data_IF_708258842151
#
_entry.id   IF_708258842151
#
_cell.length_a   1.000
_cell.length_b   1.000
_cell.length_c   1.000
_cell.angle_alpha   90.00
_cell.angle_beta   90.00
_cell.angle_gamma   90.00
#
_symmetry.space_group_name_H-M   'P 1'
#
loop_
_entity.id
_entity.type
_entity.pdbx_description
1 polymer ?
#
# COMPACT_ATOMS: atom_id res chain seq x y z
N UNK A 1 -20.09 26.57 -6.90
CA UNK A 1 -20.55 25.82 -7.46
C UNK A 1 -19.02 25.11 -7.24
N UNK A 2 -18.90 24.16 -6.74
CA UNK A 2 -17.14 23.73 -6.70
C UNK A 2 -17.56 23.37 -8.42
N UNK A 3 -16.19 23.30 -9.07
CA UNK A 3 -15.92 23.12 -10.32
C UNK A 3 -15.68 21.15 -10.21
N UNK A 4 -16.43 20.67 -10.68
CA UNK A 4 -16.71 19.27 -11.14
C UNK A 4 -15.70 18.89 -12.08
N UNK A 5 -14.62 18.47 -11.34
CA UNK A 5 -13.07 18.20 -12.15
C UNK A 5 -13.06 16.65 -12.54
N UNK A 6 -13.58 16.24 -14.39
CA UNK A 6 -12.60 15.55 -14.84
C UNK A 6 -11.91 14.18 -14.72
N UNK A 7 -11.91 13.50 -14.21
CA UNK A 7 -10.47 12.27 -13.47
C UNK A 7 -10.23 12.13 -14.79
N UNK A 8 -8.24 11.83 -14.80
CA UNK A 8 -8.25 11.00 -15.36
C UNK A 8 -7.33 9.89 -15.04
N UNK A 9 -7.22 8.59 -15.27
CA UNK A 9 -6.34 7.76 -15.08
C UNK A 9 -5.05 8.29 -14.29
N UNK A 10 -4.43 8.94 -14.61
CA UNK A 10 -3.09 9.52 -13.83
C UNK A 10 -3.61 9.96 -12.32
N UNK A 11 -4.77 10.51 -12.25
CA UNK A 11 -4.79 11.50 -11.34
C UNK A 11 -5.37 10.17 -10.27
N UNK A 12 -6.30 9.34 -10.63
CA UNK A 12 -6.88 7.40 -9.69
C UNK A 12 -5.32 6.93 -9.51
N UNK A 13 -4.20 7.09 -10.27
CA UNK A 13 -3.13 6.69 -9.87
C UNK A 13 -2.22 7.17 -9.12
N UNK A 14 -2.47 8.23 -9.17
CA UNK A 14 -1.61 9.25 -7.75
C UNK A 14 -2.48 8.99 -6.47
N UNK A 15 -3.64 8.87 -6.37
CA UNK A 15 -4.57 8.62 -5.40
C UNK A 15 -4.41 6.94 -4.39
N UNK A 16 -4.22 6.23 -5.58
CA UNK A 16 -3.61 4.80 -4.96
C UNK A 16 -1.93 4.85 -4.62
N UNK A 17 -1.31 5.17 -5.26
CA UNK A 17 0.06 5.13 -5.11
C UNK A 17 0.39 5.85 -3.80
N UNK A 18 -0.83 7.05 -3.12
CA UNK A 18 -0.87 7.68 -2.25
C UNK A 18 -1.02 6.87 -0.85
N UNK A 19 -1.77 6.05 -0.61
CA UNK A 19 -2.10 4.99 0.16
C UNK A 19 -1.26 3.49 0.20
N UNK A 20 -1.14 3.20 -1.39
CA UNK A 20 -0.86 2.01 -1.63
C UNK A 20 0.59 2.06 -2.37
N UNK A 21 1.47 2.43 -1.53
CA UNK A 21 3.12 2.80 -3.06
C UNK A 21 3.79 2.19 -3.45
N UNK A 22 3.95 1.84 -4.91
CA UNK A 22 4.76 0.87 -5.30
C UNK A 22 5.83 0.53 -4.76
N UNK A 23 6.43 1.28 -3.87
CA UNK A 23 7.11 0.65 -3.33
C UNK A 23 7.69 -0.57 -2.06
N UNK A 24 6.47 -0.70 -1.28
CA UNK A 24 5.60 -1.68 -0.35
C UNK A 24 5.40 -2.85 -1.18
N UNK A 25 5.19 -2.89 -2.76
CA UNK A 25 5.18 -4.19 -3.28
C UNK A 25 6.49 -5.12 -3.30
N UNK A 26 6.43 -5.96 -3.12
CA UNK A 26 7.13 -7.50 -2.90
C UNK A 26 8.32 -7.29 -4.28
N UNK A 27 9.54 -7.12 -4.40
CA UNK A 27 10.31 -7.11 -5.23
C UNK A 27 10.25 -7.99 -6.62
N UNK A 28 9.48 -9.65 -6.52
CA UNK A 28 9.24 -9.84 -7.73
C UNK A 28 7.50 -9.23 -8.33
N UNK A 29 7.05 -8.30 -7.80
CA UNK A 29 5.26 -8.04 -8.29
C UNK A 29 5.51 -7.49 -9.13
N UNK A 30 4.42 -7.11 -10.05
CA UNK A 30 4.39 -6.10 -11.20
C UNK A 30 2.82 -5.52 -10.75
N UNK A 31 2.88 -4.39 -9.76
CA UNK A 31 1.73 -3.63 -9.58
C UNK A 31 1.48 -2.28 -10.48
N UNK A 32 0.50 -1.74 -10.44
CA UNK A 32 0.10 -0.59 -11.12
C UNK A 32 -0.21 -0.94 -12.44
N UNK A 33 -0.49 0.05 -13.32
CA UNK A 33 -0.78 -0.21 -14.55
C UNK A 33 -0.24 -0.92 -15.70
N UNK A 34 -1.33 -2.20 -15.76
CA UNK A 34 -0.75 -3.18 -16.68
C UNK A 34 -0.97 -2.91 -18.55
N UNK A 35 -2.67 -2.07 -18.79
CA UNK A 35 -2.57 -1.46 -19.81
C UNK A 35 -3.58 -0.88 -19.93
N UNK A 36 -3.53 0.43 -20.67
CA UNK A 36 -4.60 1.93 -20.89
C UNK A 36 -3.05 2.88 -20.92
N UNK A 37 -4.52 3.80 -21.24
CA UNK A 37 -3.77 5.11 -21.29
C UNK A 37 -3.84 6.16 -20.04
N UNK A 38 -2.65 6.88 -19.51
CA UNK A 38 -2.67 7.64 -17.90
C UNK A 38 -3.88 8.56 -18.62
N UNK A 39 -3.70 9.38 -19.30
CA UNK A 39 -4.61 10.59 -20.00
C UNK A 39 -6.00 10.51 -19.93
N UNK A 40 -6.52 9.00 -20.61
CA UNK A 40 -7.64 8.70 -20.20
C UNK A 40 -8.89 8.72 -19.34
N UNK A 41 -9.45 9.61 -19.61
CA UNK A 41 -11.19 9.97 -18.56
C UNK A 41 -11.54 8.50 -18.17
N UNK A 42 -11.59 8.71 -16.92
CA UNK A 42 -12.40 7.63 -16.22
C UNK A 42 -13.79 8.42 -15.07
N UNK A 43 -14.57 7.64 -15.79
CA UNK A 43 -15.86 7.96 -15.17
C UNK A 43 -17.13 6.61 -14.65
N UNK A 44 -16.24 5.81 -14.54
CA UNK A 44 -16.70 4.56 -14.24
C UNK A 44 -15.54 3.43 -13.79
N UNK A 45 -15.64 3.09 -12.91
CA UNK A 45 -14.52 2.29 -12.58
C UNK A 45 -15.10 0.90 -11.88
N UNK A 46 -14.57 -0.66 -12.30
CA UNK A 46 -14.69 -1.51 -11.31
C UNK A 46 -13.77 -2.03 -11.15
N UNK A 47 -13.98 -2.81 -9.68
CA UNK A 47 -12.84 -3.05 -9.02
C UNK A 47 -13.54 -4.71 -8.51
N UNK A 48 -12.17 -5.94 -8.62
CA UNK A 48 -12.43 -7.20 -8.68
C UNK A 48 -10.95 -8.09 -8.06
N UNK A 49 -11.22 -9.01 -7.71
CA UNK A 49 -10.25 -9.79 -7.38
C UNK A 49 -9.10 -9.83 -8.33
N UNK A 50 -9.68 -10.40 -9.17
CA UNK A 50 -9.46 -11.65 -10.55
C UNK A 50 -9.60 -10.77 -11.53
N UNK A 51 -8.67 -10.40 -12.68
CA UNK A 51 -8.55 -9.91 -13.84
C UNK A 51 -8.98 -11.03 -14.65
N UNK A 52 -10.03 -11.50 -14.48
CA UNK A 52 -10.47 -13.02 -15.72
C UNK A 52 -11.03 -12.13 -17.24
N UNK A 53 -11.10 -13.02 -17.85
CA UNK A 53 -11.80 -13.01 -19.08
C UNK A 53 -13.20 -12.05 -18.39
N UNK A 54 -14.17 -12.73 -17.71
CA UNK A 54 -15.40 -12.39 -17.20
C UNK A 54 -15.47 -11.07 -17.12
N UNK A 55 -14.61 -11.26 -16.04
CA UNK A 55 -14.47 -9.69 -15.18
C UNK A 55 -14.03 -8.82 -15.95
N UNK A 56 -13.61 -8.81 -17.25
CA UNK A 56 -13.32 -8.12 -17.84
C UNK A 56 -14.19 -7.58 -18.83
N UNK A 57 -15.29 -8.62 -19.25
CA UNK A 57 -16.36 -8.50 -20.38
C UNK A 57 -17.72 -7.77 -19.37
N UNK A 58 -17.62 -7.97 -18.24
CA UNK A 58 -18.85 -6.99 -17.04
C UNK A 58 -18.32 -5.63 -17.12
N UNK A 59 -16.84 -5.34 -16.80
CA UNK A 59 -16.69 -4.27 -17.08
C UNK A 59 -16.51 -3.52 -18.20
N UNK A 60 -16.56 -3.77 -19.38
CA UNK A 60 -17.13 -3.33 -20.79
C UNK A 60 -18.80 -3.58 -20.39
N UNK A 61 -19.64 -4.49 -20.54
CA UNK A 61 -21.12 -4.12 -20.61
C UNK A 61 -21.93 -2.97 -19.74
N UNK A 62 -20.70 -3.00 -18.68
CA UNK A 62 -21.11 -1.83 -17.52
C UNK A 62 -20.60 -0.35 -17.78
N UNK A 63 -19.72 0.03 -18.86
CA UNK A 63 -18.99 0.69 -19.63
C UNK A 63 -18.44 1.64 -19.01
N UNK A 64 -17.24 0.26 -17.79
CA UNK A 64 -16.33 0.89 -17.10
C UNK A 64 -15.19 1.25 -18.03
N UNK A 65 -14.18 2.78 -17.69
CA UNK A 65 -13.42 2.50 -18.17
C UNK A 65 -12.13 2.36 -17.85
N UNK A 66 -12.19 1.68 -16.47
CA UNK A 66 -11.34 1.64 -15.63
C UNK A 66 -11.51 -0.18 -14.86
N UNK A 67 -10.79 -1.04 -14.84
CA UNK A 67 -10.86 -2.56 -14.01
C UNK A 67 -9.64 -2.13 -12.79
N UNK A 68 -9.68 -2.58 -12.13
CA UNK A 68 -8.95 -2.26 -10.47
C UNK A 68 -8.87 -3.23 -10.02
N UNK A 69 -7.63 -4.29 -10.11
CA UNK A 69 -7.63 -6.00 -9.92
C UNK A 69 -6.58 -5.99 -8.68
N UNK A 70 -6.72 -6.67 -7.60
CA UNK A 70 -6.00 -7.17 -6.50
C UNK A 70 -4.89 -7.64 -7.60
N UNK A 71 -5.06 -9.41 -7.95
CA UNK A 71 -3.91 -9.90 -8.72
C UNK A 71 -3.79 -9.43 -9.73
N UNK A 72 -2.20 -9.19 -10.60
CA UNK A 72 -1.90 -8.59 -11.31
C UNK A 72 -2.15 -9.91 -12.75
N UNK A 73 -2.59 -9.24 -13.44
CA UNK A 73 -2.82 -9.71 -15.08
C UNK A 73 -1.78 -10.09 -16.00
N UNK A 74 -0.76 -9.24 -15.65
CA UNK A 74 0.79 -9.55 -16.31
C UNK A 74 1.38 -9.96 -14.99
N UNK A 75 1.52 -11.21 -14.21
CA UNK A 75 2.48 -11.27 -13.44
C UNK A 75 3.42 -11.65 -13.91
N UNK A 76 4.24 -11.89 -15.31
CA UNK A 76 5.80 -12.57 -15.81
C UNK A 76 5.40 -11.53 -17.37
N UNK A 77 6.70 -11.46 -17.39
CA UNK A 77 6.53 -10.34 -18.76
C UNK A 77 6.28 -11.14 -19.93
N UNK A 78 5.45 -10.51 -20.88
CA UNK A 78 4.97 -11.37 -22.10
C UNK A 78 6.07 -11.16 -23.06
N UNK A 79 6.24 -13.01 -24.08
CA UNK A 79 6.99 -13.39 -24.74
C UNK A 79 6.32 -12.87 -25.83
N UNK A 80 5.26 -12.89 -26.52
CA UNK A 80 3.91 -12.97 -27.48
C UNK A 80 2.41 -12.56 -26.88
N UNK A 81 1.60 -11.81 -27.79
CA UNK A 81 0.16 -11.44 -27.47
C UNK A 81 -0.57 -12.10 -28.50
N UNK A 82 -0.92 -13.20 -28.34
CA UNK A 82 -2.19 -13.89 -28.97
C UNK A 82 -3.75 -13.79 -27.93
N UNK A 83 -4.58 -14.21 -29.56
CA UNK A 83 -6.04 -14.85 -28.38
C UNK A 83 -5.96 -16.25 -28.07
N UNK A 84 -5.25 -16.78 -28.18
CA UNK A 84 -4.90 -18.07 -28.06
C UNK A 84 -4.82 -18.50 -26.50
N UNK A 85 -4.41 -17.81 -25.66
CA UNK A 85 -4.31 -17.68 -24.41
C UNK A 85 -5.10 -16.89 -23.39
N UNK A 86 -5.41 -16.61 -22.05
CA UNK A 86 -6.62 -15.52 -21.41
C UNK A 86 -6.35 -14.67 -21.10
N UNK A 87 -4.58 -14.73 -21.26
CA UNK A 87 -4.26 -13.05 -20.57
C UNK A 87 -4.10 -12.42 -22.14
N UNK A 88 -3.83 -12.98 -23.57
CA UNK A 88 -4.23 -12.33 -24.64
C UNK A 88 -5.42 -12.26 -24.75
N UNK A 89 -6.15 -12.93 -24.55
CA UNK A 89 -7.96 -12.82 -25.05
C UNK A 89 -8.21 -11.24 -24.01
N UNK A 90 -7.71 -11.20 -23.05
CA UNK A 90 -7.86 -10.14 -21.84
C UNK A 90 -7.37 -9.16 -22.57
N UNK A 91 -6.07 -9.14 -22.78
CA UNK A 91 -5.45 -7.85 -23.59
C UNK A 91 -5.89 -7.35 -24.77
N UNK A 92 -6.17 -8.24 -25.69
CA UNK A 92 -7.11 -7.78 -26.82
C UNK A 92 -8.83 -7.43 -26.53
N UNK A 93 -8.80 -8.05 -25.28
CA UNK A 93 -11.07 -7.26 -24.89
C UNK A 93 -10.63 -5.90 -24.15
N UNK A 94 -9.45 -5.75 -23.49
CA UNK A 94 -9.62 -4.74 -23.18
C UNK A 94 -8.70 -3.11 -23.77
N UNK A 95 -7.76 -3.62 -24.55
CA UNK A 95 -7.60 -2.50 -25.85
C UNK A 95 -7.96 -2.08 -26.48
N UNK A 96 -8.93 -3.41 -27.16
CA UNK A 96 -10.20 -3.12 -27.89
C UNK A 96 -11.37 -2.04 -27.94
N UNK A 97 -11.59 -1.99 -26.31
CA UNK A 97 -12.54 -1.26 -25.94
C UNK A 97 -12.48 -0.04 -24.90
N UNK A 98 -11.15 0.21 -24.87
CA UNK A 98 -10.18 1.50 -23.88
C UNK A 98 -10.41 1.17 -22.42
N UNK A 99 -10.19 -0.19 -21.73
CA UNK A 99 -10.39 -0.47 -21.02
C UNK A 99 -9.18 -0.70 -20.58
N UNK A 100 -8.76 0.36 -19.35
CA UNK A 100 -7.50 0.10 -18.50
C UNK A 100 -7.73 -0.89 -17.30
N UNK A 101 -6.31 -1.56 -17.26
CA UNK A 101 -6.45 -2.22 -16.38
C UNK A 101 -5.21 -1.86 -15.25
N UNK A 102 -5.80 -2.03 -13.47
CA UNK A 102 -4.63 -1.41 -12.65
C UNK A 102 -4.52 -2.74 -11.67
N UNK A 103 -3.28 -2.80 -11.34
CA UNK A 103 -3.59 -3.89 -10.23
C UNK A 103 -2.80 -3.57 -9.28
N UNK A 104 -3.35 -3.90 -8.26
CA UNK A 104 -2.93 -3.17 -6.42
C UNK A 104 -2.87 -4.75 -5.91
N UNK A 105 -1.62 -5.42 -5.49
CA UNK A 105 -1.67 -6.59 -5.26
C UNK A 105 -0.49 -6.96 -3.79
N UNK A 106 1.05 -6.71 -3.75
CA UNK A 106 1.41 -7.08 -2.32
C UNK A 106 2.22 -5.24 -1.75
N UNK A 107 1.38 -4.63 -2.88
CA UNK A 107 1.71 -3.50 -2.04
C UNK A 107 0.14 -3.05 -1.45
N UNK A 108 -0.99 -3.31 -1.44
CA UNK A 108 -2.26 -3.35 -0.59
C UNK A 108 -1.90 -4.39 0.44
N UNK A 109 -1.40 -5.63 0.31
CA UNK A 109 -1.02 -6.10 1.52
C UNK A 109 -0.06 -6.04 2.83
N UNK A 110 0.74 -4.99 2.11
CA UNK A 110 1.96 -4.32 2.80
C UNK A 110 0.95 -2.96 3.67
N UNK A 111 0.17 -2.61 2.85
CA UNK A 111 -0.02 -0.91 3.14
C UNK A 111 -0.88 -0.88 4.67
N UNK A 112 -0.81 0.37 5.10
CA UNK A 112 -1.98 0.47 6.18
C UNK A 112 -3.23 0.78 5.96
N UNK A 113 -4.32 0.41 6.09
CA UNK A 113 -5.47 0.28 5.95
C UNK A 113 -5.50 -0.53 4.62
N UNK A 114 -4.67 -1.83 4.90
CA UNK A 114 -4.76 -2.03 3.69
C UNK A 114 -5.37 -3.86 3.46
N UNK A 115 -5.30 -4.90 2.69
CA UNK A 115 -6.23 -5.98 2.79
C UNK A 115 -5.65 -6.42 4.29
N UNK A 116 -4.78 -6.57 4.56
CA UNK A 116 -4.59 -7.17 5.46
C UNK A 116 -5.22 -6.75 7.16
N UNK A 117 -5.27 -5.32 7.38
CA UNK A 117 -5.84 -4.39 7.52
C UNK A 117 -7.84 -4.66 8.20
N UNK A 118 -8.19 -4.87 6.87
CA UNK A 118 -9.47 -4.78 6.06
C UNK A 118 -10.08 -6.64 6.68
N UNK A 119 -8.70 -7.83 6.44
CA UNK A 119 -8.89 -9.10 7.01
C UNK A 119 -9.21 -9.07 8.59
N UNK A 120 -8.46 -8.38 9.20
CA UNK A 120 -7.89 -8.46 10.86
C UNK A 120 -9.44 -8.00 10.81
N UNK A 121 -9.90 -6.69 10.70
CA UNK A 121 -11.00 -6.00 10.85
C UNK A 121 -12.42 -6.89 10.81
N UNK A 122 -12.54 -7.36 10.15
CA UNK A 122 -13.96 -8.40 9.84
C UNK A 122 -13.89 -9.25 10.39
N UNK A 123 -12.21 -10.16 10.95
CA UNK A 123 -11.98 -10.90 12.02
C UNK A 123 -12.56 -10.41 13.29
N UNK A 124 -12.75 -9.51 13.30
CA UNK A 124 -12.54 -8.77 14.62
C UNK A 124 -11.68 -8.61 15.47
N UNK A 125 -10.54 -8.42 14.96
CA UNK A 125 -9.40 -8.78 15.96
C UNK A 125 -8.93 -7.36 16.08
N UNK A 126 -8.65 -6.93 17.74
CA UNK A 126 -8.47 -5.51 18.39
C UNK A 126 -6.69 -5.30 17.77
N UNK A 127 -6.81 -3.85 17.60
CA UNK A 127 -5.72 -2.90 17.38
C UNK A 127 -4.42 -4.19 16.96
N UNK A 128 -4.49 -4.47 15.54
CA UNK A 128 -3.48 -5.42 14.68
C UNK A 128 -2.45 -4.18 14.41
N UNK A 129 -1.10 -5.11 14.78
CA UNK A 129 0.19 -4.76 14.20
C UNK A 129 0.42 -5.54 12.74
N UNK A 130 1.65 -5.05 12.42
CA UNK A 130 2.44 -5.55 10.84
C UNK A 130 2.54 -7.20 11.84
N UNK A 131 2.58 -7.90 11.46
CA UNK A 131 3.18 -9.02 11.20
C UNK A 131 4.56 -9.25 11.09
N UNK A 132 5.04 -8.86 10.09
CA UNK A 132 6.41 -8.74 9.12
C UNK A 132 6.90 -7.50 8.90
N UNK A 133 6.96 -6.76 9.54
CA UNK A 133 7.28 -5.16 9.53
C UNK A 133 8.60 -4.84 7.87
N UNK A 134 8.22 -4.01 7.30
CA UNK A 134 9.09 -3.53 6.08
C UNK A 134 10.53 -3.47 6.52
N UNK A 135 11.82 -3.79 5.53
CA UNK A 135 13.36 -3.59 5.39
C UNK A 135 13.30 -2.25 6.11
N UNK A 136 14.63 -2.08 7.01
CA UNK A 136 15.00 -0.97 7.13
C UNK A 136 15.63 -0.26 5.98
N UNK A 137 15.41 1.30 6.08
CA UNK A 137 15.73 1.94 4.98
C UNK A 137 14.58 2.35 3.84
N UNK A 138 13.42 1.89 5.02
CA UNK A 138 12.07 3.01 4.08
C UNK A 138 11.93 4.66 4.41
N UNK A 139 12.58 4.88 5.18
CA UNK A 139 12.43 5.78 6.11
C UNK A 139 14.00 6.77 6.18
N UNK A 140 13.84 7.91 5.62
CA UNK A 140 14.96 9.40 5.37
C UNK A 140 14.93 10.96 6.36
N UNK A 141 15.75 11.02 6.66
CA UNK A 141 16.15 11.75 7.52
C UNK A 141 16.44 12.88 6.36
N UNK A 142 15.92 13.85 6.06
CA UNK A 142 15.81 15.24 5.40
C UNK A 142 16.24 15.92 6.04
N UNK A 143 17.69 16.68 5.87
CA UNK A 143 18.30 17.94 6.75
C UNK A 143 18.35 18.81 5.22
N UNK A 144 18.10 19.80 5.45
CA UNK A 144 18.06 21.34 4.55
C UNK A 144 18.21 22.49 5.07
N UNK A 145 19.26 23.20 4.98
CA UNK A 145 19.59 24.55 5.28
C UNK A 145 19.34 25.69 4.85
N UNK A 146 17.93 26.35 5.73
CA UNK A 146 17.28 27.57 4.72
C UNK A 146 17.59 28.84 5.68
N UNK A 147 17.64 29.86 5.28
CA UNK A 147 17.62 31.51 5.24
C UNK A 147 16.83 31.92 6.34
N UNK A 148 16.64 31.86 7.71
CA UNK A 148 16.07 32.87 8.58
C UNK A 148 14.02 33.04 8.31
N UNK A 149 14.16 33.65 7.51
CA UNK A 149 12.93 34.58 6.80
C UNK A 149 11.82 33.58 5.75
N UNK A 150 12.37 32.19 5.31
CA UNK A 150 12.04 31.82 4.74
C UNK A 150 11.99 29.89 5.22
N UNK A 151 12.62 30.00 6.41
CA UNK A 151 12.64 28.59 6.73
C UNK A 151 11.02 27.86 7.31
N UNK A 152 10.24 29.02 7.50
CA UNK A 152 8.53 28.37 7.72
C UNK A 152 7.48 28.05 6.48
N UNK A 153 8.29 28.80 5.25
CA UNK A 153 7.79 28.59 4.08
C UNK A 153 8.49 27.27 3.08
N UNK A 154 9.28 26.91 3.56
CA UNK A 154 10.10 25.74 3.14
C UNK A 154 9.23 24.39 4.18
N UNK A 155 9.06 24.55 5.58
CA UNK A 155 8.55 23.19 6.06
C UNK A 155 7.61 22.86 5.88
N UNK A 156 6.56 24.27 5.91
CA UNK A 156 4.99 24.24 5.33
C UNK A 156 4.90 23.50 3.86
N UNK A 157 5.91 23.45 3.56
CA UNK A 157 5.76 23.13 1.63
C UNK A 157 6.52 21.62 1.69
N UNK A 158 7.57 20.83 2.01
CA UNK A 158 8.23 19.46 3.17
C UNK A 158 6.58 18.67 3.18
N UNK A 159 5.54 19.14 4.65
CA UNK A 159 4.81 18.37 5.55
C UNK A 159 3.79 18.74 4.25
N UNK A 160 2.99 19.41 3.36
CA UNK A 160 2.08 19.69 2.38
C UNK A 160 2.63 17.74 1.40
N UNK A 161 3.69 18.09 1.06
CA UNK A 161 4.45 17.48 0.14
C UNK A 161 4.93 15.75 0.70
N UNK A 162 4.11 15.39 2.10
CA UNK A 162 4.07 14.28 2.63
C UNK A 162 5.61 14.09 3.69
N UNK A 163 6.29 15.29 4.27
CA UNK A 163 7.17 14.96 5.08
C UNK A 163 6.63 15.08 6.96
N UNK A 164 7.37 14.79 7.38
CA UNK A 164 6.97 14.65 9.29
C UNK A 164 6.26 14.20 9.69
N UNK A 165 5.74 12.87 8.85
CA UNK A 165 4.59 12.11 9.67
C UNK A 165 5.27 11.19 10.83
N UNK A 166 5.10 10.88 11.71
CA UNK A 166 5.55 9.80 12.78
C UNK A 166 4.73 9.57 13.51
N UNK A 167 4.19 7.97 13.30
CA UNK A 167 2.58 7.75 13.97
C UNK A 167 1.43 9.00 13.70
N UNK A 168 0.66 9.46 15.11
CA UNK A 168 -0.09 10.54 14.69
C UNK A 168 0.47 11.54 14.59
N UNK A 169 1.08 11.96 15.11
CA UNK A 169 1.66 13.21 14.81
C UNK A 169 1.95 13.53 13.15
N UNK A 170 2.24 15.01 12.74
CA UNK A 170 2.28 15.65 11.54
C UNK A 170 2.77 17.10 11.63
N UNK A 171 3.36 17.29 10.56
CA UNK A 171 4.29 18.83 10.70
C UNK A 171 5.72 18.40 11.84
N UNK A 172 6.35 17.10 12.03
CA UNK A 172 7.41 17.04 12.75
C UNK A 172 8.89 17.58 12.11
N UNK A 173 9.31 18.06 12.90
CA UNK A 173 10.49 18.93 12.26
C UNK A 173 11.43 19.13 13.59
N UNK A 174 13.10 19.01 13.44
CA UNK A 174 13.61 19.89 14.40
C UNK A 174 14.35 20.90 13.45
N UNK A 175 14.58 22.21 14.56
CA UNK A 175 15.59 22.95 13.51
C UNK A 175 16.72 23.42 14.63
N UNK A 176 17.42 23.59 14.24
CA UNK A 176 18.90 24.55 15.01
C UNK A 176 19.04 25.62 13.83
N UNK A 177 19.61 27.00 14.90
CA UNK A 177 20.05 28.13 13.89
C UNK A 177 21.82 27.62 13.91
N UNK A 178 22.22 27.89 12.89
CA UNK A 178 23.99 28.12 12.88
C UNK A 178 24.32 28.93 11.74
N UNK A 179 25.33 28.84 11.13
CA UNK A 179 26.23 30.03 10.43
C UNK A 179 26.57 29.01 9.13
N UNK A 180 26.12 29.50 8.01
CA UNK A 180 26.41 28.94 6.77
C UNK A 180 27.53 29.76 6.29
N UNK A 181 29.18 28.90 5.44
CA UNK A 181 29.92 29.83 5.16
C UNK A 181 29.76 29.11 3.70
N UNK A 182 30.01 30.35 2.59
CA UNK A 182 30.64 29.46 1.27
C UNK A 182 30.93 31.15 0.55
N UNK A 183 31.47 30.58 -0.99
CA UNK A 183 32.31 31.96 -1.78
C UNK A 183 31.53 31.39 -2.99
N UNK A 184 30.76 32.52 -3.74
CA UNK A 184 30.11 32.19 -4.85
C UNK A 184 30.81 32.33 -6.51
N UNK A 185 31.13 31.55 -7.24
CA UNK A 185 32.31 31.51 -8.25
C UNK A 185 31.77 32.75 -9.53
N UNK A 186 31.97 32.33 -10.21
CA UNK A 186 32.51 33.28 -11.23
C UNK A 186 31.02 33.22 -11.74
N UNK A 187 30.39 31.97 -12.38
CA UNK A 187 29.03 31.47 -13.05
C UNK A 187 27.63 31.82 -11.78
N UNK A 188 27.46 31.84 -10.89
CA UNK A 188 26.85 31.83 -9.88
C UNK A 188 25.96 33.30 -10.11
N UNK A 189 24.80 32.59 -9.57
CA UNK A 189 23.74 33.87 -9.15
C UNK A 189 23.51 34.35 -7.85
N UNK A 190 23.99 33.97 -7.09
CA UNK A 190 24.01 34.13 -5.64
C UNK A 190 22.20 34.80 -4.94
N UNK A 191 21.62 33.86 -4.34
CA UNK A 191 20.78 34.92 -3.28
C UNK A 191 21.20 35.60 -2.77
N UNK A 192 22.09 35.25 -2.13
CA UNK A 192 23.23 36.53 -0.45
C UNK A 192 24.17 36.10 -1.57
N UNK A 193 25.08 37.40 -1.21
CA UNK A 193 26.50 37.55 -1.17
C UNK A 193 26.86 38.00 -2.82
N UNK A 194 28.22 37.94 -2.90
CA UNK A 194 28.80 38.85 -3.77
C UNK A 194 30.34 37.69 -4.63
N UNK A 195 30.42 37.56 -5.94
CA UNK A 195 30.36 36.78 -6.52
C UNK A 195 32.41 36.97 -6.22
N UNK A 196 33.26 35.88 -5.74
CA UNK A 196 34.31 35.74 -5.44
C UNK A 196 34.58 36.13 -3.58
N UNK A 197 33.79 36.79 -3.13
CA UNK A 197 33.92 36.79 -1.30
C UNK A 197 33.72 35.66 -0.84
N UNK A 198 34.00 35.21 0.35
CA UNK A 198 33.60 34.79 1.81
C UNK A 198 32.93 35.66 1.99
N UNK A 199 31.43 34.62 1.87
CA UNK A 199 30.11 35.43 2.50
C UNK A 199 29.93 34.19 4.24
N UNK A 200 28.84 34.76 4.90
CA UNK A 200 28.26 34.16 5.81
C UNK A 200 27.23 34.86 6.24
N UNK A 201 26.70 33.39 6.43
CA UNK A 201 24.90 33.65 6.43
C UNK A 201 24.10 33.52 7.56
N UNK A 202 23.44 33.67 8.47
CA UNK A 202 22.78 33.18 9.51
C UNK A 202 21.54 32.33 8.53
N UNK A 203 21.50 30.69 9.11
CA UNK A 203 20.72 29.76 8.29
C UNK A 203 20.03 28.73 9.52
N UNK A 204 19.10 28.33 9.45
CA UNK A 204 18.08 27.04 10.19
C UNK A 204 18.37 25.98 9.28
N UNK A 205 19.64 24.80 10.33
CA UNK A 205 19.04 23.83 9.76
C UNK A 205 18.23 22.79 10.20
N UNK A 206 16.86 22.93 9.36
CA UNK A 206 16.00 22.30 9.08
C UNK A 206 15.98 20.74 8.91
N UNK A 207 15.08 19.77 9.91
CA UNK A 207 15.38 18.43 9.70
C UNK A 207 14.22 17.84 9.93
N UNK A 208 13.38 17.20 8.59
CA UNK A 208 12.68 16.08 9.51
C UNK A 208 12.52 14.83 8.57
N UNK A 209 11.75 13.65 8.89
CA UNK A 209 11.72 12.42 8.74
C UNK A 209 10.84 12.38 7.16
N UNK A 210 11.01 11.66 6.50
CA UNK A 210 10.54 11.44 4.75
C UNK A 210 10.47 9.82 4.37
N UNK A 211 9.38 9.03 4.27
CA UNK A 211 9.15 7.93 3.73
C UNK A 211 9.83 8.13 1.99
N UNK A 212 10.32 7.15 2.14
CA UNK A 212 11.56 7.06 0.85
C UNK A 212 10.32 7.34 -0.48
N UNK A 213 9.32 6.58 -0.42
CA UNK A 213 8.40 6.69 -1.66
C UNK A 213 7.64 8.26 -2.05
N UNK A 214 8.23 9.15 -1.11
CA UNK A 214 7.57 10.59 -1.29
C UNK A 214 8.92 11.76 -1.21
N UNK A 215 10.11 10.84 -1.29
CA UNK A 215 11.43 11.37 -1.70
C UNK A 215 11.21 12.89 -2.70
N UNK A 216 10.86 11.54 -3.87
CA UNK A 216 11.11 12.72 -4.89
C UNK A 216 10.19 13.84 -5.27
N UNK A 217 8.73 14.06 -4.60
CA UNK A 217 7.71 14.51 -4.31
C UNK A 217 8.51 16.01 -3.52
N UNK A 218 8.78 15.71 -2.38
CA UNK A 218 9.12 16.60 -1.40
C UNK A 218 10.26 16.92 -1.82
N UNK A 219 11.90 16.28 -2.22
CA UNK A 219 12.75 17.16 -3.00
C UNK A 219 11.89 18.09 -4.08
N UNK A 220 11.20 17.74 -5.41
CA UNK A 220 10.55 18.72 -6.16
C UNK A 220 9.90 19.74 -5.63
N UNK A 221 9.58 19.49 -4.19
CA UNK A 221 8.66 20.62 -3.75
C UNK A 221 9.65 21.45 -2.92
N UNK A 222 10.68 20.63 -2.64
CA UNK A 222 11.70 22.32 -1.81
C UNK A 222 12.48 22.65 -3.03
N UNK A 223 12.71 21.91 -4.12
CA UNK A 223 13.38 22.78 -5.50
C UNK A 223 12.33 24.06 -6.05
N UNK A 224 11.07 23.86 -5.68
CA UNK A 224 10.55 24.88 -5.91
C UNK A 224 10.33 26.56 -5.07
N UNK A 225 10.50 26.22 -3.51
CA UNK A 225 10.40 26.50 -3.19
C UNK A 225 11.41 27.80 -1.73
N UNK A 226 12.13 27.10 -2.27
CA UNK A 226 13.70 27.41 -1.42
C UNK A 226 14.13 28.81 -2.16
N UNK A 227 14.88 29.86 -1.50
CA UNK A 227 15.12 30.60 -2.05
C UNK A 227 16.39 30.93 -2.71
N UNK A 228 17.46 29.72 -2.86
CA UNK A 228 18.57 29.64 -3.20
C UNK A 228 18.39 28.88 -4.41
N UNK A 229 19.35 28.81 -6.00
CA UNK A 229 19.28 28.68 -7.05
C UNK A 229 19.88 27.27 -6.49
N UNK A 230 21.05 27.08 -6.04
CA UNK A 230 21.71 25.96 -5.46
C UNK A 230 21.30 25.00 -3.71
N UNK A 231 20.83 24.20 -3.53
CA UNK A 231 20.06 24.00 -2.29
C UNK A 231 21.06 22.83 -1.67
N UNK A 232 21.55 23.47 -0.69
CA UNK A 232 22.45 22.25 0.01
C UNK A 232 21.44 21.51 0.88
N UNK A 233 21.19 20.31 0.42
CA UNK A 233 20.34 19.43 1.37
C UNK A 233 21.38 18.07 1.60
N UNK A 234 21.16 17.02 2.62
CA UNK A 234 21.47 15.92 2.81
C UNK A 234 20.39 14.92 3.27
N UNK A 235 20.44 13.83 2.43
CA UNK A 235 19.87 12.47 2.55
C UNK A 235 20.62 11.45 3.68
N UNK A 236 20.07 11.16 5.34
CA UNK A 236 20.33 10.15 5.93
C UNK A 236 19.56 9.16 5.67
N UNK A 237 19.74 7.66 5.28
CA UNK A 237 19.16 6.75 5.74
C UNK A 237 19.08 6.18 6.89
N UNK A 238 17.89 5.79 7.53
CA UNK A 238 17.71 5.37 8.96
C UNK A 238 17.15 4.40 8.69
N UNK A 239 17.37 3.77 9.82
CA UNK A 239 17.45 1.94 10.58
C UNK A 239 15.46 2.20 11.29
N UNK A 240 15.45 3.02 11.63
CA UNK A 240 13.82 3.17 11.87
C UNK A 240 12.86 3.08 11.22
N UNK A 241 11.96 1.87 11.56
CA UNK A 241 10.95 1.45 10.30
C UNK A 241 9.45 1.88 10.61
N UNK A 242 8.89 2.20 9.88
CA UNK A 242 7.72 2.15 9.34
C UNK A 242 6.84 1.14 10.77
N UNK A 243 5.66 1.25 11.52
CA UNK A 243 5.15 0.34 12.02
C UNK A 243 3.71 0.68 11.88
N UNK A 244 3.30 0.78 10.77
CA UNK A 244 1.98 1.14 10.29
C UNK A 244 1.79 -0.01 8.78
N UNK A 245 3.14 -0.21 8.41
CA UNK A 245 3.17 -1.02 7.30
C UNK A 245 4.00 -2.38 7.31
N UNK A 246 3.35 -3.20 6.64
CA UNK A 246 3.97 -4.82 6.64
C UNK A 246 2.83 -5.66 6.21
N UNK A 247 3.74 -7.17 6.28
CA UNK A 247 3.17 -8.06 5.53
C UNK A 247 1.84 -8.67 6.77
N UNK A 248 0.78 -9.16 6.43
CA UNK A 248 0.10 -9.81 7.48
C UNK A 248 -0.19 -8.61 8.81
N UNK A 249 -0.69 -9.45 9.83
CA UNK A 249 -1.38 -8.55 11.14
C UNK A 249 -0.99 -9.32 12.47
N UNK A 250 -0.62 -8.94 13.00
CA UNK A 250 -0.55 -9.92 14.90
C UNK A 250 -1.59 -9.09 15.48
N UNK A 251 -2.46 -9.85 16.04
CA UNK A 251 -3.24 -9.01 17.49
C UNK A 251 -3.66 -9.80 18.80
N UNK A 252 -3.55 -9.24 19.54
CA UNK A 252 -4.15 -9.81 21.14
C UNK A 252 -5.07 -9.83 21.62
N UNK A 253 -5.99 -10.59 21.85
CA UNK A 253 -7.34 -10.62 21.94
C UNK A 253 -7.61 -10.11 23.15
N UNK A 254 -9.04 -9.67 23.45
CA UNK A 254 -9.49 -9.32 25.08
C UNK A 254 -9.87 -10.18 25.46
N UNK A 255 -10.42 -11.02 24.72
CA UNK A 255 -11.19 -12.75 25.95
C UNK A 255 -10.31 -14.06 24.90
N UNK A 256 -9.69 -14.84 25.79
CA UNK A 256 -9.21 -15.63 25.04
C UNK A 256 -10.46 -16.82 24.59
N UNK A 257 -10.00 -17.41 23.51
CA UNK A 257 -11.63 -18.46 22.31
C UNK A 257 -10.35 -19.45 21.62
N UNK A 258 -11.17 -20.72 21.62
CA UNK A 258 -11.06 -21.91 20.85
C UNK A 258 -10.75 -21.68 19.20
N UNK A 259 -10.21 -22.68 19.18
CA UNK A 259 -9.67 -22.73 17.58
C UNK A 259 -10.67 -22.93 16.81
N UNK A 260 -12.27 -23.86 17.04
CA UNK A 260 -13.29 -24.06 16.46
C UNK A 260 -13.89 -22.50 16.74
N UNK A 261 -14.22 -22.06 17.96
CA UNK A 261 -14.81 -20.38 17.69
C UNK A 261 -13.84 -19.58 16.91
N UNK A 262 -12.84 -19.46 16.25
CA UNK A 262 -12.67 -18.88 15.82
C UNK A 262 -12.41 -19.43 14.08
N UNK A 263 -12.30 -20.84 13.97
CA UNK A 263 -12.83 -20.98 12.66
C UNK A 263 -14.16 -20.73 12.62
N UNK A 264 -15.15 -20.90 13.20
CA UNK A 264 -16.74 -20.50 13.18
C UNK A 264 -16.52 -18.98 12.30
N UNK A 265 -15.85 -17.78 13.47
CA UNK A 265 -16.13 -16.34 13.00
C UNK A 265 -15.05 -16.57 11.47
N UNK A 266 -14.25 -17.09 11.44
CA UNK A 266 -13.82 -17.01 9.77
C UNK A 266 -14.83 -17.49 8.63
N UNK A 267 -15.41 -18.14 9.09
CA UNK A 267 -16.68 -18.92 8.22
C UNK A 267 -17.39 -17.75 7.68
N UNK A 268 -18.44 -17.03 9.18
CA UNK A 268 -19.14 -16.16 8.82
C UNK A 268 -18.90 -14.90 8.72
N UNK A 269 -17.39 -14.21 8.92
CA UNK A 269 -17.18 -13.10 8.73
C UNK A 269 -16.41 -13.14 6.80
N UNK A 270 -16.10 -13.98 6.31
CA UNK A 270 -15.49 -14.77 5.22
C UNK A 270 -16.54 -14.65 4.36
N UNK A 271 -17.83 -15.43 5.11
CA UNK A 271 -18.59 -16.20 4.04
C UNK A 271 -18.55 -17.59 3.32
N UNK A 272 -17.46 -18.32 4.03
CA UNK A 272 -17.33 -19.86 3.33
C UNK A 272 -18.02 -20.69 3.78
N UNK A 273 -17.74 -21.79 3.16
CA UNK A 273 -18.39 -22.71 3.50
C UNK A 273 -18.14 -23.84 4.63
N UNK A 274 -16.32 -23.48 4.62
CA UNK A 274 -15.51 -24.32 5.02
C UNK A 274 -14.05 -23.88 5.29
N UNK A 275 -13.52 -24.21 6.34
CA UNK A 275 -12.02 -23.97 6.58
C UNK A 275 -11.40 -24.87 7.03
N UNK A 276 -10.12 -25.33 6.44
CA UNK A 276 -9.05 -25.97 7.64
C UNK A 276 -8.53 -25.83 8.39
N UNK A 277 -7.98 -26.75 9.65
CA UNK A 277 -7.17 -26.31 10.47
C UNK A 277 -6.41 -26.87 10.88
N UNK A 278 -5.31 -26.69 11.29
CA UNK A 278 -4.18 -27.27 12.08
C UNK A 278 -4.70 -27.39 13.58
N UNK A 279 -4.27 -27.98 14.25
CA UNK A 279 -4.17 -28.02 15.91
C UNK A 279 -3.02 -28.65 16.14
N UNK A 280 -2.06 -27.84 16.69
CA UNK A 280 -1.13 -28.89 17.68
C UNK A 280 -1.36 -29.27 18.95
N UNK A 281 -2.42 -28.58 19.75
CA UNK A 281 -3.07 -29.49 20.82
C UNK A 281 -4.49 -29.28 20.65
N UNK A 282 -5.42 -30.16 21.42
CA UNK A 282 -6.65 -29.88 21.28
C UNK A 282 -7.06 -29.03 22.46
N UNK A 283 -5.91 -28.46 23.42
CA UNK A 283 -6.57 -27.71 24.54
C UNK A 283 -5.49 -25.92 25.15
N UNK A 284 -5.60 -25.86 24.01
CA UNK A 284 -4.77 -24.73 23.76
C UNK A 284 -5.39 -23.47 23.49
N UNK A 285 -5.81 -22.83 24.09
CA UNK A 285 -6.51 -21.07 24.33
C UNK A 285 -5.68 -20.50 23.87
N UNK A 286 -6.72 -19.76 22.61
CA UNK A 286 -6.04 -19.03 21.55
C UNK A 286 -6.53 -17.61 21.95
N UNK A 287 -5.18 -16.84 22.50
CA UNK A 287 -5.03 -15.02 23.24
C UNK A 287 -4.51 -14.77 21.93
N UNK A 288 -3.86 -15.25 20.93
CA UNK A 288 -2.86 -13.96 20.23
C UNK A 288 -3.18 -14.36 18.64
N UNK A 289 -3.62 -13.77 17.80
CA UNK A 289 -4.07 -14.31 16.79
C UNK A 289 -3.07 -13.55 15.43
N UNK A 290 -2.44 -14.29 14.30
CA UNK A 290 -1.66 -13.62 13.47
C UNK A 290 -2.82 -13.96 12.10
N UNK A 291 -2.69 -12.83 11.40
CA UNK A 291 -3.86 -13.03 9.88
C UNK A 291 -2.64 -12.61 8.74
N UNK A 292 -3.32 -13.19 7.70
CA UNK A 292 -2.35 -13.14 6.23
C UNK A 292 -3.41 -13.60 5.10
N UNK A 293 -3.53 -12.31 4.45
CA UNK A 293 -4.64 -12.96 3.42
C UNK A 293 -3.76 -13.80 2.25
N UNK A 294 -4.28 -14.76 1.59
CA UNK A 294 -3.79 -15.24 0.22
C UNK A 294 -2.70 -16.31 0.76
N UNK A 295 -1.80 -16.26 0.12
CA UNK A 295 -0.75 -17.20 0.52
C UNK A 295 0.49 -16.86 1.65
N UNK A 296 -0.03 -16.65 3.26
CA UNK A 296 0.71 -16.37 3.38
C UNK A 296 1.36 -17.10 4.47
N UNK A 297 1.38 -18.54 4.29
CA UNK A 297 1.83 -19.95 4.80
C UNK A 297 3.79 -19.76 5.13
N UNK A 298 4.24 -18.62 4.55
CA UNK A 298 5.44 -18.20 4.69
C UNK A 298 5.57 -17.95 6.37
N UNK A 299 4.85 -17.00 6.61
CA UNK A 299 4.47 -16.37 7.69
C UNK A 299 4.57 -16.91 8.75
N UNK A 300 4.52 -18.28 8.58
CA UNK A 300 4.07 -19.57 9.73
C UNK A 300 5.29 -19.71 10.97
N UNK A 301 6.68 -19.64 10.87
CA UNK A 301 8.03 -19.03 11.89
C UNK A 301 7.38 -17.64 12.17
N UNK A 302 7.26 -16.80 11.41
CA UNK A 302 7.32 -15.13 12.20
C UNK A 302 6.41 -14.87 12.95
N UNK A 303 5.27 -15.64 12.64
CA UNK A 303 3.98 -15.75 13.52
C UNK A 303 4.30 -16.70 14.99
N UNK A 304 4.69 -17.76 14.50
CA UNK A 304 4.92 -19.05 16.05
C UNK A 304 6.44 -18.04 16.92
N UNK A 305 7.07 -17.30 15.98
CA UNK A 305 8.32 -16.19 16.52
C UNK A 305 7.66 -15.09 17.41
N UNK A 306 6.48 -15.07 17.38
CA UNK A 306 5.80 -13.71 18.17
C UNK A 306 5.01 -13.97 18.83
N UNK A 307 5.12 -15.71 19.45
CA UNK A 307 3.73 -16.37 19.94
C UNK A 307 2.72 -15.84 20.03
N UNK A 308 2.28 -15.96 18.03
CA UNK A 308 1.07 -16.21 18.20
C UNK A 308 0.47 -17.77 18.43
N UNK A 309 -0.73 -17.72 18.88
CA UNK A 309 -1.00 -18.69 18.95
C UNK A 309 -1.75 -19.80 17.46
N UNK A 310 -2.03 -18.89 16.65
CA UNK A 310 -3.05 -19.28 15.83
C UNK A 310 -2.30 -18.37 14.18
N UNK A 311 -2.27 -18.63 13.06
CA UNK A 311 -2.25 -17.76 12.07
C UNK A 311 -3.02 -18.40 11.09
N UNK A 312 -4.45 -17.51 10.52
CA UNK A 312 -5.20 -17.30 9.36
C UNK A 312 -4.91 -16.78 8.25
N UNK A 313 -4.99 -18.04 7.11
CA UNK A 313 -4.52 -17.59 6.09
C UNK A 313 -5.33 -18.37 4.48
N UNK A 314 -4.44 -18.20 3.66
CA UNK A 314 -4.63 -19.36 2.47
C UNK A 314 -4.05 -20.03 2.05
N UNK A 315 -4.32 -21.00 1.38
CA UNK A 315 -3.20 -22.55 0.07
C UNK A 315 -2.32 -22.72 1.49
N UNK A 316 -2.61 -23.10 2.48
CA UNK A 316 -1.94 -24.01 3.21
C UNK A 316 -1.29 -25.42 2.65
N UNK A 317 -0.53 -25.61 2.22
CA UNK A 317 0.18 -26.61 1.94
C UNK A 317 0.48 -28.04 3.00
N UNK A 318 0.41 -29.61 2.93
CA UNK A 318 0.88 -30.45 4.25
C UNK A 318 2.15 -29.99 4.68
N UNK A 319 3.47 -29.98 3.89
CA UNK A 319 4.48 -29.73 4.39
C UNK A 319 4.67 -28.30 5.57
N UNK A 320 3.84 -27.33 5.14
CA UNK A 320 3.94 -26.02 6.06
C UNK A 320 2.73 -25.99 7.18
N UNK A 321 1.65 -27.24 7.02
CA UNK A 321 0.96 -27.43 7.81
C UNK A 321 1.89 -28.52 9.25
N UNK A 322 2.59 -29.76 8.68
CA UNK A 322 3.14 -30.16 9.52
C UNK A 322 4.78 -29.32 10.07
N UNK A 323 4.97 -28.20 9.62
CA UNK A 323 5.89 -27.20 9.91
C UNK A 323 4.92 -26.15 10.99
N UNK A 324 3.74 -26.07 11.29
CA UNK A 324 3.08 -25.47 11.96
C UNK A 324 2.80 -26.27 13.15
N UNK A 325 2.72 -27.53 13.04
CA UNK A 325 2.36 -28.28 13.89
C UNK A 325 3.68 -28.24 14.93
N UNK A 326 4.78 -28.82 14.29
CA UNK A 326 5.98 -29.01 14.69
C UNK A 326 6.54 -27.40 15.39
N UNK A 327 6.17 -26.35 15.18
CA UNK A 327 6.36 -25.51 16.06
C UNK A 327 5.26 -24.89 16.90
N UNK A 328 4.20 -25.24 17.30
CA UNK A 328 3.41 -25.46 18.48
C UNK A 328 2.20 -24.57 18.16
N UNK A 329 2.22 -23.74 16.32
CA UNK A 329 0.81 -22.88 16.60
C UNK A 329 0.13 -24.02 15.60
N UNK A 330 -0.94 -23.10 15.98
CA UNK A 330 -2.49 -23.44 14.83
C UNK A 330 -2.19 -22.78 13.51
N UNK A 331 -2.98 -23.24 12.93
CA UNK A 331 -3.20 -22.75 11.26
C UNK A 331 -4.78 -23.03 10.64
N UNK A 332 -5.22 -21.89 10.71
CA UNK A 332 -6.76 -21.99 10.18
C UNK A 332 -6.39 -21.18 8.79
N UNK A 333 -7.24 -22.50 7.77
CA UNK A 333 -7.10 -22.36 5.99
C UNK A 333 -8.17 -21.71 5.82
N UNK A 334 -8.37 -20.28 5.35
CA UNK A 334 -9.60 -19.97 5.58
C UNK A 334 -10.47 -19.42 3.42
N UNK A 335 -9.15 -20.43 2.87
CA UNK A 335 -9.07 -20.00 1.43
C UNK A 335 -8.34 -18.91 1.00
N UNK A 336 -8.02 -18.75 0.21
CA UNK A 336 -7.10 -17.37 -0.74
C UNK A 336 -8.14 -16.43 -0.92
N UNK A 337 -9.42 -16.79 -2.00
CA UNK A 337 -10.40 -16.28 -2.39
C UNK A 337 -10.80 -15.42 -1.25
N UNK A 338 -11.47 -16.57 0.01
CA UNK A 338 -12.58 -15.98 0.47
C UNK A 338 -11.44 -14.39 1.47
N UNK A 339 -10.21 -15.06 1.60
CA UNK A 339 -9.62 -13.90 2.55
C UNK A 339 -9.30 -12.49 2.08
N UNK A 340 -9.24 -12.65 0.85
CA UNK A 340 -8.99 -11.19 -0.04
C UNK A 340 -10.25 -10.85 -0.64
N UNK A 341 -11.16 -11.63 -1.57
CA UNK A 341 -12.15 -10.79 -2.12
C UNK A 341 -13.04 -9.39 -1.59
N UNK A 342 -12.85 -9.70 0.11
CA UNK A 342 -13.35 -8.24 0.52
C UNK A 342 -12.78 -7.27 0.28
N UNK A 343 -11.72 -7.11 -0.20
CA UNK A 343 -10.83 -6.25 -1.09
C UNK A 343 -11.79 -4.99 -1.89
N UNK A 344 -12.31 -5.84 -2.65
CA UNK A 344 -13.36 -5.21 -3.79
C UNK A 344 -14.05 -4.25 -3.11
N UNK A 345 -15.22 -4.38 -2.39
CA UNK A 345 -16.18 -4.07 -1.67
C UNK A 345 -15.63 -2.49 -0.52
N UNK A 346 -14.40 -3.16 0.02
CA UNK A 346 -13.56 -2.27 0.61
C UNK A 346 -12.98 -1.35 0.01
N UNK A 347 -11.84 -1.69 -0.81
CA UNK A 347 -11.87 -0.27 -1.64
C UNK A 347 -12.66 0.18 -2.86
N UNK A 348 -13.51 -0.11 -3.27
CA UNK A 348 -14.61 0.33 -3.66
C UNK A 348 -15.00 1.75 -2.86
N UNK A 349 -15.62 1.27 -1.58
CA UNK A 349 -16.10 2.49 -0.63
C UNK A 349 -14.81 3.42 0.09
N UNK A 350 -13.94 3.18 0.04
CA UNK A 350 -12.56 4.00 0.28
C UNK A 350 -12.43 4.86 -1.01
N UNK A 351 -12.67 4.41 -2.16
CA UNK A 351 -12.16 5.27 -3.50
C UNK A 351 -13.22 6.29 -3.53
N UNK A 352 -14.69 5.66 -3.65
CA UNK A 352 -16.07 6.94 -3.47
C UNK A 352 -15.95 7.51 -2.18
N UNK A 353 -15.23 7.11 -0.95
CA UNK A 353 -15.33 8.26 0.01
C UNK A 353 -14.44 9.59 -0.16
N UNK A 354 -13.14 8.88 -1.05
CA UNK A 354 -12.03 9.79 -1.43
C UNK A 354 -12.83 10.61 -2.47
N UNK A 355 -13.68 10.21 -3.56
CA UNK A 355 -14.48 10.73 -4.89
C UNK A 355 -15.10 12.22 -3.99
N UNK A 356 -15.81 12.02 -3.36
CA UNK A 356 -16.88 13.01 -2.41
C UNK A 356 -15.66 14.23 -1.87
N UNK A 357 -14.96 13.94 -1.02
CA UNK A 357 -14.16 14.69 -0.76
C UNK A 357 -13.25 15.76 -1.67
N UNK A 358 -12.88 14.82 -2.83
CA UNK A 358 -11.95 15.80 -3.63
C UNK A 358 -13.34 16.35 -5.18
N UNK A 359 -14.37 15.73 -5.03
CA UNK A 359 -15.36 16.76 -5.88
C UNK A 359 -15.35 15.85 -7.28
N UNK A 360 -14.64 14.69 -6.65
CA UNK A 360 -14.55 13.89 -8.61
C UNK A 360 -15.97 12.97 -8.84
N UNK A 361 -16.50 13.17 -10.03
CA UNK A 361 -17.77 12.69 -10.53
C UNK A 361 -17.02 11.18 -11.73
N UNK A 362 -16.87 10.74 -10.26
CA UNK A 362 -16.57 9.01 -10.94
C UNK A 362 -17.57 8.20 -10.01
N UNK A 363 -18.20 7.00 -10.95
CA UNK A 363 -18.70 5.90 -9.98
C UNK A 363 -17.64 4.31 -10.27
N UNK A 364 -17.93 3.94 -8.73
CA UNK A 364 -16.70 2.36 -8.76
C UNK A 364 -17.79 1.65 -8.50
N UNK A 365 -17.80 0.18 -9.05
CA UNK A 365 -18.76 -0.45 -8.93
C UNK A 365 -17.32 -1.81 -8.65
N UNK A 366 -18.35 -2.69 -7.79
CA UNK A 366 -17.78 -4.49 -7.60
C UNK A 366 -18.10 -5.29 -8.46
N UNK A 367 -16.88 -6.12 -9.36
CA UNK A 367 -17.32 -7.32 -9.65
C UNK A 367 -18.64 -8.33 -9.53
N UNK A 368 -19.26 -8.35 -10.12
CA UNK A 368 -20.81 -9.17 -9.73
C UNK A 368 -20.10 -10.65 -9.80
N UNK A 369 -20.19 -11.59 -8.78
CA UNK A 369 -20.56 -13.00 -9.06
C UNK A 369 -19.18 -13.34 -9.05
N UNK A 370 -17.73 -12.62 -8.60
CA UNK A 370 -16.63 -13.73 -8.95
C UNK A 370 -16.98 -14.97 -7.51
N UNK A 371 -16.13 -15.93 -7.94
CA UNK A 371 -16.69 -17.23 -7.50
C UNK A 371 -15.26 -17.80 -7.18
N UNK A 372 -14.91 -18.52 -6.00
CA UNK A 372 -14.22 -19.33 -5.32
C UNK A 372 -13.96 -20.26 -6.58
N UNK A 373 -12.52 -20.60 -7.23
CA UNK A 373 -12.46 -21.71 -8.04
C UNK A 373 -12.51 -23.37 -7.03
N UNK A 374 -12.28 -23.24 -6.41
CA UNK A 374 -12.76 -24.56 -5.06
C UNK A 374 -14.40 -24.54 -4.73
N UNK A 375 -14.79 -26.07 -5.06
CA UNK A 375 -16.17 -26.34 -4.36
C UNK A 375 -15.37 -27.14 -3.21
N UNK A 376 -16.24 -27.42 -2.00
CA UNK A 376 -16.45 -27.83 -0.86
C UNK A 376 -17.05 -29.16 -1.60
N UNK A 377 -17.02 -30.05 -1.30
CA UNK A 377 -17.69 -31.70 -2.01
C UNK A 377 -18.22 -32.13 -0.77
#
# INVERSE_FOLDING_TARGET
>A
MAKTSCVRLQDLIGLLNRHYPQNLAEEWDNVGLQVGDLKQEITKSMIALEPTLDTVNQAIDQHCQLLITHHPLLFKPLKKISKNDETGQILFAAIQNNLAIVSIHTNLDHAADGLNDWLAQALKLPSPSPLLPPHPGDLIKLVVFVPLDHCEAVAQALFKAGAGHVGDYDHCSFRSSGTGTFRPGENTRPYIGQTGQDEQVDEIRLETIVPRSRLSSVLQRLHKVHPYEEIAYDLLPLENRRTDVGLGRISSLSQPTTLEQLAQRCKEALGTAAVRAVAPSEAKEISKVAVCGGSGASLIHEAARQGADVLITGDVKYHEAMTARSLGIAVIDAGHFATEHLMAATLATRLYNHSQQSGWEIEFLTAPGEIDPFRFL
#
